data_IF_727315683309
#
_entry.id   IF_727315683309
#
_cell.length_a   1.000
_cell.length_b   1.000
_cell.length_c   1.000
_cell.angle_alpha   90.00
_cell.angle_beta   90.00
_cell.angle_gamma   90.00
#
_symmetry.space_group_name_H-M   'P 1'
#
loop_
_entity.id
_entity.type
_entity.pdbx_description
1 polymer ?
#
# COMPACT_ATOMS: atom_id res chain seq x y z
N UNK A 1 -6.41 -5.44 10.17
CA UNK A 1 -5.45 -5.10 9.16
C UNK A 1 -5.67 -3.85 8.58
N UNK A 2 -6.78 -4.01 8.05
CA UNK A 2 -7.05 -2.97 6.82
C UNK A 2 -6.89 -1.38 7.92
N UNK A 3 -7.25 -1.31 9.05
CA UNK A 3 -7.16 -0.47 10.00
C UNK A 3 -5.84 0.31 10.00
N UNK A 4 -4.76 -0.75 10.44
CA UNK A 4 -2.69 -0.34 10.70
C UNK A 4 -2.62 0.08 9.88
N UNK A 5 -3.30 -0.71 8.37
CA UNK A 5 -2.59 0.08 7.02
C UNK A 5 -3.04 1.12 6.65
N UNK A 6 -4.58 1.90 7.08
CA UNK A 6 -5.08 2.69 7.33
C UNK A 6 -4.38 4.39 7.86
N UNK A 7 -4.11 3.62 8.96
CA UNK A 7 -3.76 4.33 10.38
C UNK A 7 -1.81 4.84 9.80
N UNK A 8 -1.03 3.91 9.02
CA UNK A 8 0.11 4.38 8.65
C UNK A 8 0.07 5.33 7.48
N UNK A 9 -0.83 5.23 6.74
CA UNK A 9 -1.19 6.28 5.70
C UNK A 9 -1.57 7.27 6.19
N UNK A 10 -2.31 7.71 6.99
CA UNK A 10 -2.99 8.54 8.12
C UNK A 10 -1.62 9.03 8.50
N UNK A 11 -0.63 8.68 8.96
CA UNK A 11 0.50 9.26 9.76
C UNK A 11 1.55 9.24 8.16
N UNK A 12 2.05 8.98 7.62
CA UNK A 12 2.43 9.72 6.27
C UNK A 12 1.96 10.68 6.05
N UNK A 13 0.41 11.08 5.67
CA UNK A 13 -0.03 11.79 5.12
C UNK A 13 0.18 13.21 5.79
N UNK A 14 -0.10 12.85 7.25
CA UNK A 14 0.24 14.25 8.13
C UNK A 14 2.08 14.41 8.26
N UNK A 15 2.33 13.54 8.05
CA UNK A 15 4.36 13.92 8.23
C UNK A 15 4.51 14.79 6.78
N UNK A 16 3.98 14.36 5.44
CA UNK A 16 3.77 15.19 4.83
C UNK A 16 3.40 16.27 4.46
N UNK A 17 2.23 16.58 5.27
CA UNK A 17 1.81 18.37 5.32
C UNK A 17 2.79 19.37 6.24
N UNK A 18 3.33 18.37 7.28
CA UNK A 18 3.98 19.15 8.19
C UNK A 18 5.36 19.72 7.68
N UNK A 19 6.02 18.35 6.90
CA UNK A 19 6.86 18.95 5.64
C UNK A 19 6.87 20.20 5.00
N UNK A 20 5.50 20.29 4.16
CA UNK A 20 5.55 21.08 3.30
C UNK A 20 5.06 22.89 3.89
N UNK A 21 4.75 22.64 5.49
CA UNK A 21 4.45 23.78 6.39
C UNK A 21 5.73 24.41 7.04
N UNK A 22 6.78 23.54 6.75
CA UNK A 22 8.00 24.52 7.08
C UNK A 22 8.18 25.55 6.89
N UNK A 23 8.04 26.81 8.08
CA UNK A 23 8.53 28.08 7.87
C UNK A 23 9.90 27.88 8.28
N UNK A 24 10.72 28.83 6.90
CA UNK A 24 12.42 28.31 6.73
C UNK A 24 12.77 28.67 7.75
N UNK A 25 12.60 29.73 8.78
CA UNK A 25 13.70 30.56 9.26
C UNK A 25 13.88 29.57 10.85
N UNK A 26 13.53 28.45 11.16
CA UNK A 26 13.71 27.73 12.02
C UNK A 26 14.18 26.36 11.61
N UNK A 27 14.99 26.57 10.55
CA UNK A 27 15.50 25.12 10.23
C UNK A 27 16.39 24.28 10.75
N UNK A 28 17.33 24.68 11.48
CA UNK A 28 18.41 23.62 12.26
C UNK A 28 18.02 22.98 13.33
N UNK A 29 16.94 23.37 14.31
CA UNK A 29 16.88 22.48 15.60
C UNK A 29 15.27 21.83 14.66
N UNK A 30 14.92 22.02 13.59
CA UNK A 30 13.76 20.92 12.94
C UNK A 30 14.32 20.20 12.44
N UNK A 31 15.34 20.12 11.26
CA UNK A 31 15.96 19.16 10.12
C UNK A 31 16.13 17.67 10.76
N UNK A 32 16.73 17.79 11.98
CA UNK A 32 17.32 16.63 12.70
C UNK A 32 15.75 15.98 13.48
N UNK A 33 15.39 16.48 14.04
CA UNK A 33 13.69 16.31 14.97
C UNK A 33 12.67 15.50 13.42
N UNK A 34 13.05 15.94 11.99
CA UNK A 34 12.34 15.60 11.28
C UNK A 34 13.07 13.98 10.75
N UNK A 35 13.94 13.98 10.53
CA UNK A 35 14.28 12.59 10.28
C UNK A 35 14.72 11.72 11.18
N UNK A 36 14.51 12.06 12.80
CA UNK A 36 14.21 11.18 14.13
C UNK A 36 12.66 10.39 13.96
N UNK A 37 11.78 11.48 13.15
CA UNK A 37 10.57 11.01 12.66
C UNK A 37 10.29 10.37 11.58
N UNK A 38 10.59 10.61 10.73
CA UNK A 38 10.71 10.28 9.50
C UNK A 38 11.37 8.51 9.66
N UNK A 39 13.05 8.48 10.35
CA UNK A 39 13.31 7.33 10.62
C UNK A 39 12.64 6.50 11.41
N UNK A 40 11.70 6.80 12.69
CA UNK A 40 11.08 6.24 13.03
C UNK A 40 9.29 5.76 12.68
N UNK A 41 8.67 6.17 12.03
CA UNK A 41 8.01 6.18 10.87
C UNK A 41 8.03 5.11 9.67
N UNK A 42 9.72 5.05 9.34
CA UNK A 42 10.15 4.05 8.41
C UNK A 42 10.20 2.80 9.06
N UNK A 43 10.64 2.57 10.71
CA UNK A 43 10.77 1.47 11.36
C UNK A 43 9.45 1.21 11.35
N UNK A 44 8.40 1.89 11.93
CA UNK A 44 7.11 1.36 12.00
C UNK A 44 6.51 0.65 10.58
N UNK A 45 6.84 1.01 9.52
CA UNK A 45 6.27 1.02 8.23
C UNK A 45 6.92 -0.67 7.70
N UNK A 46 8.28 -0.50 8.44
CA UNK A 46 8.84 -1.93 8.33
C UNK A 46 8.22 -2.90 9.38
N UNK A 47 8.32 -2.83 10.29
CA UNK A 47 7.44 -3.86 11.44
C UNK A 47 6.21 -3.85 10.75
N UNK A 48 5.67 -2.93 10.03
CA UNK A 48 3.95 -3.19 9.89
C UNK A 48 4.14 -4.08 8.57
N UNK A 49 5.08 -4.27 7.70
CA UNK A 49 5.45 -5.05 6.61
C UNK A 49 5.53 -6.40 7.08
N UNK A 50 6.50 -6.07 7.83
CA UNK A 50 7.00 -7.73 8.49
C UNK A 50 5.87 -8.82 8.92
N UNK A 51 4.85 -7.82 9.96
CA UNK A 51 4.15 -8.51 10.73
C UNK A 51 2.52 -8.67 9.94
N UNK A 52 2.19 -7.99 8.60
CA UNK A 52 0.94 -8.26 7.93
C UNK A 52 1.24 -9.10 6.70
N UNK A 53 2.88 -9.57 6.04
CA UNK A 53 3.10 -9.97 5.11
C UNK A 53 2.35 -11.52 5.18
N UNK A 54 2.56 -12.12 6.21
CA UNK A 54 2.04 -13.73 6.39
C UNK A 54 0.87 -13.80 6.30
N UNK A 55 -0.24 -13.03 7.10
CA UNK A 55 -1.68 -12.72 7.30
C UNK A 55 -2.52 -12.33 5.74
N UNK A 56 -1.76 -10.95 5.09
CA UNK A 56 -2.05 -10.57 3.79
C UNK A 56 -2.33 -11.71 2.99
N UNK A 57 -0.93 -12.90 2.77
CA UNK A 57 -1.33 -13.83 2.01
C UNK A 57 -2.02 -14.68 2.24
N UNK A 58 -2.31 -15.35 3.63
CA UNK A 58 -2.87 -16.18 3.89
C UNK A 58 -4.76 -15.86 3.60
N UNK A 59 -5.02 -14.12 3.70
CA UNK A 59 -6.02 -13.94 3.26
C UNK A 59 -5.80 -13.82 1.79
N UNK A 60 -5.23 -13.30 0.88
CA UNK A 60 -5.27 -13.28 -0.61
C UNK A 60 -5.78 -14.53 -1.09
N UNK A 61 -4.86 -15.58 -0.52
CA UNK A 61 -5.28 -17.05 -1.01
C UNK A 61 -6.89 -17.66 -0.50
N UNK A 62 -7.28 -17.17 0.49
CA UNK A 62 -8.45 -17.67 0.76
C UNK A 62 -9.48 -17.14 0.17
N UNK A 63 -9.06 -15.94 -0.39
CA UNK A 63 -10.27 -14.81 -0.69
C UNK A 63 -9.84 -15.62 -2.50
N UNK A 64 -9.23 -15.88 -2.81
CA UNK A 64 -8.57 -16.70 -4.25
C UNK A 64 -9.34 -17.78 -4.63
N UNK A 65 -8.98 -18.81 -3.55
CA UNK A 65 -9.93 -20.13 -3.04
C UNK A 65 -11.54 -20.20 -3.09
N UNK A 66 -12.26 -18.99 -2.18
CA UNK A 66 -13.58 -18.78 -2.20
C UNK A 66 -14.38 -18.41 -3.65
N UNK A 67 -13.40 -17.49 -4.30
CA UNK A 67 -13.70 -16.89 -5.54
C UNK A 67 -13.86 -18.22 -6.78
N UNK A 68 -12.56 -19.04 -6.98
CA UNK A 68 -12.85 -20.30 -7.48
C UNK A 68 -13.85 -21.30 -7.62
N UNK A 69 -14.05 -21.45 -6.03
CA UNK A 69 -15.44 -22.20 -5.67
C UNK A 69 -16.14 -21.65 -5.93
N UNK A 70 -17.09 -20.90 -5.72
CA UNK A 70 -17.75 -19.83 -6.22
C UNK A 70 -18.08 -20.06 -7.82
N UNK A 71 -17.05 -19.68 -8.76
CA UNK A 71 -17.05 -19.94 -9.95
C UNK A 71 -17.43 -21.44 -10.44
N UNK A 72 -16.74 -22.50 -9.49
CA UNK A 72 -16.82 -24.18 -9.85
C UNK A 72 -18.52 -24.04 -9.57
N UNK A 73 -18.82 -23.34 -8.28
CA UNK A 73 -20.34 -23.62 -8.18
C UNK A 73 -21.39 -23.08 -8.91
N UNK A 74 -21.41 -21.94 -9.53
CA UNK A 74 -21.99 -21.37 -10.30
C UNK A 74 -22.18 -22.00 -11.79
N UNK A 75 -21.56 -22.75 -12.15
CA UNK A 75 -21.50 -23.55 -13.42
C UNK A 75 -22.33 -24.82 -13.05
N UNK A 76 -22.83 -25.00 -11.74
CA UNK A 76 -23.89 -26.28 -11.12
C UNK A 76 -24.85 -25.82 -11.63
N UNK A 77 -26.33 -26.51 -12.60
CA UNK A 77 -27.66 -25.97 -12.53
C UNK A 77 -27.89 -26.03 -11.77
N UNK A 78 -27.95 -27.49 -11.10
CA UNK A 78 -28.93 -28.09 -10.07
C UNK A 78 -28.87 -26.75 -8.36
N UNK A 79 -28.11 -25.70 -8.31
CA UNK A 79 -28.39 -25.08 -7.15
C UNK A 79 -29.49 -24.38 -6.78
N UNK A 80 -29.66 -24.38 -5.37
CA UNK A 80 -30.79 -23.90 -5.02
C UNK A 80 -30.50 -22.70 -4.57
N UNK A 81 -31.90 -21.61 -4.58
CA UNK A 81 -31.94 -20.08 -5.06
C UNK A 81 -31.06 -19.50 -3.28
N UNK A 82 -31.10 -20.17 -2.31
CA UNK A 82 -30.72 -19.63 -1.14
C UNK A 82 -28.81 -20.03 -1.29
N UNK A 83 -28.82 -21.07 -1.48
CA UNK A 83 -27.04 -20.82 -1.93
C UNK A 83 -26.26 -20.17 -2.54
N UNK A 84 -27.17 -20.11 -3.69
CA UNK A 84 -26.67 -18.90 -4.82
C UNK A 84 -26.59 -17.34 -4.78
N UNK A 85 -27.13 -16.83 -3.21
CA UNK A 85 -27.07 -15.79 -3.34
C UNK A 85 -26.19 -15.87 -1.83
N UNK A 86 -26.19 -16.68 -1.03
CA UNK A 86 -25.15 -16.82 -0.39
C UNK A 86 -23.66 -16.64 -0.21
N UNK A 87 -23.54 -17.80 -2.17
CA UNK A 87 -22.35 -17.53 -2.60
C UNK A 87 -21.85 -16.63 -3.12
N UNK A 88 -22.78 -15.67 -3.83
CA UNK A 88 -22.61 -14.65 -4.26
C UNK A 88 -22.37 -13.44 -3.51
N UNK A 89 -22.40 -13.77 -2.21
CA UNK A 89 -22.39 -12.56 -0.81
C UNK A 89 -20.92 -12.74 -0.58
N UNK A 90 -20.59 -14.16 -0.51
CA UNK A 90 -19.02 -14.49 -0.45
C UNK A 90 -18.24 -13.90 -1.63
N UNK A 91 -18.40 -14.28 -2.50
CA UNK A 91 -17.55 -13.47 -3.76
C UNK A 91 -17.67 -12.37 -3.95
N UNK A 92 -18.73 -11.38 -3.53
CA UNK A 92 -18.59 -9.63 -3.12
C UNK A 92 -17.78 -9.18 -2.33
N UNK A 93 -17.79 -10.57 -0.98
CA UNK A 93 -17.00 -9.83 -0.09
C UNK A 93 -15.82 -10.07 -0.01
N UNK A 94 -15.20 -11.06 -0.69
CA UNK A 94 -13.77 -11.34 -1.09
C UNK A 94 -12.99 -10.20 -2.10
N UNK A 95 -13.87 -10.00 -3.09
CA UNK A 95 -13.47 -8.53 -4.17
C UNK A 95 -13.59 -7.26 -3.39
N UNK A 96 -14.71 -7.25 -1.95
CA UNK A 96 -14.04 -5.95 -1.85
C UNK A 96 -12.83 -5.95 -0.68
N UNK A 97 -12.82 -7.23 0.11
CA UNK A 97 -11.47 -7.15 0.62
C UNK A 97 -10.44 -6.90 -0.13
N UNK A 98 -10.33 -7.98 -0.87
CA UNK A 98 -8.93 -7.53 -2.07
C UNK A 98 -8.89 -5.91 -2.78
N UNK A 99 -9.68 -5.38 -2.87
CA UNK A 99 -9.85 -4.39 -3.90
C UNK A 99 -9.28 -3.00 -2.60
N UNK A 100 -10.01 -3.63 -1.47
CA UNK A 100 -9.90 -2.72 -0.45
C UNK A 100 -8.02 -2.49 -0.10
N UNK A 101 -7.94 -3.95 0.48
CA UNK A 101 -6.64 -4.47 0.83
C UNK A 101 -5.45 -3.32 0.13
N UNK A 102 -5.62 -4.20 -1.33
CA UNK A 102 -4.89 -3.34 -2.62
C UNK A 102 -4.67 -1.74 -2.50
N UNK A 103 -5.85 -1.31 -2.16
CA UNK A 103 -6.08 0.37 -2.45
C UNK A 103 -5.32 0.87 -0.92
N UNK A 104 -5.42 0.29 0.22
CA UNK A 104 -4.69 1.07 1.04
C UNK A 104 -3.53 0.78 1.45
N UNK A 105 -3.16 -1.00 0.90
CA UNK A 105 -1.51 -1.19 0.82
C UNK A 105 -0.81 0.06 -0.01
N UNK A 106 -1.08 0.06 -1.30
CA UNK A 106 -0.61 0.91 -2.66
C UNK A 106 -0.77 2.40 -2.06
N UNK A 107 -1.16 2.99 -0.97
CA UNK A 107 -0.71 3.97 -0.82
C UNK A 107 0.13 4.56 0.22
N UNK A 108 0.57 3.71 0.77
CA UNK A 108 1.91 3.73 1.83
C UNK A 108 3.03 4.25 0.65
N UNK A 109 3.39 3.18 -0.09
CA UNK A 109 4.72 3.49 -0.90
C UNK A 109 4.29 5.07 -1.79
N UNK A 110 2.92 4.99 -2.54
CA UNK A 110 2.48 6.37 -2.95
C UNK A 110 3.07 7.58 -1.94
N UNK A 111 2.45 7.47 -0.43
CA UNK A 111 3.05 8.88 0.04
C UNK A 111 4.26 8.79 0.21
N UNK A 112 4.93 7.82 0.47
CA UNK A 112 6.92 8.07 0.25
C UNK A 112 7.28 8.27 -0.66
N UNK A 113 6.85 8.08 -2.13
CA UNK A 113 7.16 8.94 -2.72
C UNK A 113 6.77 10.16 -3.13
N UNK A 114 5.32 10.92 -2.62
CA UNK A 114 5.20 12.30 -2.04
C UNK A 114 5.93 12.64 -1.48
N UNK A 115 6.42 11.93 -0.12
CA UNK A 115 7.49 12.54 0.81
C UNK A 115 8.39 12.99 -0.17
N UNK A 116 9.47 11.93 -0.46
CA UNK A 116 10.75 11.92 -1.19
C UNK A 116 10.81 13.45 -2.31
N UNK A 117 9.57 13.43 -2.99
CA UNK A 117 9.68 14.92 -4.19
C UNK A 117 9.56 15.79 -2.91
N UNK A 118 8.34 15.80 -2.71
CA UNK A 118 8.66 17.43 -1.77
C UNK A 118 9.62 17.58 -1.15
N UNK A 119 10.59 16.32 -0.10
CA UNK A 119 11.82 17.03 0.15
C UNK A 119 13.27 17.20 -0.81
N UNK A 120 12.91 16.61 -1.98
CA UNK A 120 13.52 16.93 -3.28
C UNK A 120 13.15 18.53 -3.92
N UNK A 121 11.84 18.83 -3.82
CA UNK A 121 11.61 20.29 -4.16
C UNK A 121 11.99 21.15 -3.56
N UNK A 122 12.07 21.07 -1.87
CA UNK A 122 13.00 21.69 -0.65
C UNK A 122 14.46 21.81 -0.91
N UNK A 123 14.68 20.68 -1.31
CA UNK A 123 16.25 20.92 -2.01
C UNK A 123 16.99 21.42 -2.60
N UNK A 124 16.43 21.57 -3.53
CA UNK A 124 16.42 22.16 -5.41
C UNK A 124 16.23 23.82 -4.97
N UNK A 125 15.07 24.80 -3.77
CA UNK A 125 14.74 25.59 -3.51
C UNK A 125 15.81 26.47 -2.83
N UNK A 126 16.42 25.28 -1.76
CA UNK A 126 17.65 25.65 -1.24
C UNK A 126 19.10 25.91 -1.73
N UNK A 127 19.27 24.87 -3.09
CA UNK A 127 20.27 25.37 -3.46
C UNK A 127 20.71 26.62 -4.43
N UNK A 128 19.33 27.22 -4.66
CA UNK A 128 19.37 28.28 -5.41
C UNK A 128 19.33 29.56 -4.45
N UNK A 129 18.69 29.66 -2.99
CA UNK A 129 18.27 30.63 -1.93
C UNK A 129 19.23 31.03 -0.90
N UNK A 130 20.11 29.76 -1.17
CA UNK A 130 21.45 30.54 0.29
C UNK A 130 20.59 30.38 1.85
N UNK A 131 19.50 29.64 2.14
CA UNK A 131 18.51 29.77 3.25
C UNK A 131 19.45 28.84 4.06
N UNK A 132 19.94 27.56 4.10
CA UNK A 132 20.17 26.45 4.58
C UNK A 132 21.92 26.41 5.13
N UNK A 133 21.83 26.18 6.31
CA UNK A 133 23.30 25.15 6.27
C UNK A 133 23.60 24.15 5.48
N UNK A 134 24.73 24.04 5.44
CA UNK A 134 25.15 22.61 4.19
C UNK A 134 25.03 21.28 5.14
N UNK A 135 25.03 21.48 6.33
CA UNK A 135 24.52 20.33 7.70
C UNK A 135 23.08 19.40 7.13
N UNK A 136 22.15 20.61 7.11
CA UNK A 136 20.89 20.43 6.80
C UNK A 136 20.45 20.17 5.58
N UNK A 137 21.11 20.43 4.61
CA UNK A 137 20.55 19.82 3.21
C UNK A 137 21.28 18.62 2.91
N UNK A 138 22.55 17.70 3.92
CA UNK A 138 23.00 16.33 4.11
C UNK A 138 21.67 15.76 4.26
N UNK A 139 21.19 16.12 5.49
CA UNK A 139 19.77 15.62 6.10
C UNK A 139 19.27 15.47 5.30
N UNK A 140 18.63 15.95 4.73
CA UNK A 140 17.17 15.85 3.46
C UNK A 140 17.63 15.08 2.48
N UNK A 141 19.26 15.41 1.57
CA UNK A 141 19.47 14.16 0.93
C UNK A 141 19.48 12.76 1.16
N UNK A 142 19.79 12.55 2.51
CA UNK A 142 19.72 11.17 3.22
C UNK A 142 18.44 10.60 3.07
N UNK A 143 17.40 11.72 3.39
CA UNK A 143 15.85 11.00 3.55
C UNK A 143 15.83 10.97 2.22
N UNK A 144 15.83 12.11 1.47
CA UNK A 144 15.80 11.61 -0.21
C UNK A 144 16.43 10.05 -0.64
N UNK A 145 17.64 9.41 -0.27
CA UNK A 145 18.00 8.71 -0.48
C UNK A 145 17.34 7.25 -0.46
N UNK A 146 16.91 7.36 0.59
CA UNK A 146 16.14 6.15 1.02
C UNK A 146 15.32 4.94 0.79
N UNK A 147 15.53 3.83 0.90
CA UNK A 147 14.36 2.92 0.09
C UNK A 147 12.56 2.97 -0.03
N UNK A 148 11.99 3.15 -0.80
CA UNK A 148 10.60 2.82 -0.89
C UNK A 148 10.23 1.58 -0.26
N UNK A 149 9.53 1.45 0.68
CA UNK A 149 8.83 0.40 1.23
C UNK A 149 7.53 0.76 0.51
N UNK A 150 7.28 -1.08 -0.17
CA UNK A 150 6.45 -2.05 -0.61
C UNK A 150 5.93 -2.94 0.16
N UNK A 151 4.71 -2.76 0.54
CA UNK A 151 3.74 -4.11 1.24
C UNK A 151 3.79 -4.77 0.45
N UNK A 152 4.77 -6.05 0.99
CA UNK A 152 4.37 -7.63 0.14
C UNK A 152 3.25 -8.33 0.98
N UNK A 153 2.81 -9.40 0.47
CA UNK A 153 2.47 -10.57 1.13
C UNK A 153 3.23 -11.99 0.60
N UNK A 154 3.75 -12.25 1.46
CA UNK A 154 4.99 -13.33 1.59
C UNK A 154 6.30 -12.47 0.74
N UNK A 155 6.71 -11.53 0.81
CA UNK A 155 7.56 -11.49 -0.53
C UNK A 155 7.52 -12.02 -2.30
N UNK A 156 6.44 -12.55 -2.07
CA UNK A 156 5.69 -13.01 -3.62
C UNK A 156 4.96 -11.74 -4.30
N UNK A 157 3.95 -10.90 -3.39
CA UNK A 157 2.83 -10.61 -3.76
C UNK A 157 3.30 -8.68 -3.35
N UNK A 158 3.60 -7.94 -4.53
CA UNK A 158 3.84 -6.65 -3.96
C UNK A 158 2.42 -5.96 -4.48
N UNK A 159 1.79 -5.59 -3.36
CA UNK A 159 0.71 -4.52 -3.47
C UNK A 159 0.76 -3.49 -4.00
N UNK A 160 0.55 -3.35 -5.80
CA UNK A 160 0.65 -2.02 -6.46
C UNK A 160 -0.77 -2.40 -7.06
N UNK A 161 -1.61 -0.82 -7.88
CA UNK A 161 -2.58 -1.24 -8.17
C UNK A 161 -2.69 -1.88 -9.79
N UNK A 162 -1.47 -2.50 -10.19
CA UNK A 162 -1.81 -3.29 -11.39
C UNK A 162 -1.92 -4.62 -10.70
N UNK A 163 -1.90 -5.07 -9.58
CA UNK A 163 -2.05 -6.19 -8.38
C UNK A 163 -3.83 -6.90 -8.69
N UNK A 164 -4.55 -5.32 -8.82
CA UNK A 164 -6.04 -5.57 -8.84
C UNK A 164 -6.10 -6.19 -10.98
N UNK A 165 -5.71 -5.57 -11.70
CA UNK A 165 -5.34 -5.74 -13.17
C UNK A 165 -5.25 -7.51 -13.34
N UNK A 166 -3.85 -7.94 -12.65
CA UNK A 166 -3.38 -9.22 -12.69
C UNK A 166 -4.70 -10.00 -11.57
N UNK A 167 -4.75 -9.79 -10.71
CA UNK A 167 -5.89 -10.68 -10.33
C UNK A 167 -7.38 -11.06 -10.99
N UNK A 168 -7.81 -10.30 -11.21
CA UNK A 168 -9.29 -10.01 -12.00
C UNK A 168 -8.79 -10.75 -13.70
N UNK A 169 -7.65 -10.39 -14.44
CA UNK A 169 -7.30 -11.36 -15.52
C UNK A 169 -7.17 -13.11 -15.10
N UNK A 170 -6.37 -13.25 -14.05
CA UNK A 170 -6.38 -14.30 -13.71
C UNK A 170 -8.03 -15.11 -13.55
N UNK A 171 -8.59 -14.21 -12.62
CA UNK A 171 -10.11 -15.10 -12.59
C UNK A 171 -10.70 -14.93 -13.55
N UNK A 172 -10.68 -14.37 -14.86
CA UNK A 172 -11.59 -14.05 -15.99
C UNK A 172 -10.63 -15.29 -16.52
N UNK A 173 -9.50 -15.40 -16.95
CA UNK A 173 -8.78 -16.71 -17.75
C UNK A 173 -9.14 -18.17 -17.41
N UNK A 174 -8.86 -18.11 -15.94
CA UNK A 174 -9.11 -19.47 -14.90
C UNK A 174 -11.37 -19.59 -15.19
N UNK A 175 -11.94 -18.79 -14.95
CA UNK A 175 -13.01 -18.53 -15.09
C UNK A 175 -13.45 -19.08 -16.71
N UNK A 176 -13.39 -18.98 -17.85
CA UNK A 176 -13.51 -19.03 -18.82
C UNK A 176 -13.10 -20.81 -19.44
N UNK A 177 -11.76 -20.69 -18.47
CA UNK A 177 -10.97 -22.41 -18.99
C UNK A 177 -11.95 -23.17 -18.09
N UNK A 178 -12.45 -22.88 -16.79
CA UNK A 178 -14.04 -23.85 -16.39
C UNK A 178 -15.23 -23.64 -17.31
N UNK A 179 -15.58 -23.15 -17.68
CA UNK A 179 -16.72 -22.85 -18.78
C UNK A 179 -16.32 -23.55 -19.91
N UNK A 180 -15.29 -23.47 -20.67
CA UNK A 180 -14.81 -24.10 -21.38
C UNK A 180 -14.55 -25.41 -21.32
N UNK A 181 -14.10 -26.14 -20.34
CA UNK A 181 -14.00 -27.49 -20.10
C UNK A 181 -15.28 -28.37 -19.55
N UNK A 182 -16.58 -27.55 -19.51
CA UNK A 182 -17.39 -28.51 -19.25
C UNK A 182 -18.75 -28.40 -20.27
#
# INVERSE_FOLDING_TARGET
>A
MLVLIHRCGVFLLQFNKSLRNINFIACSVKSSKFAADYNTIEEKVRLLKEVLSTPLFIILLSCFFSMYDTLAYSLRQDVPLYLKVDISSSAFTCVTVIVSLTICSSKIPELMLEIKATIGSLIDQHKFGKLMDSKEILVFERMEKKDIIYMSACGIVNFKKDFLLSAFGTLFTYGLLLINLK
#
